data_IF_923264805708
#
_entry.id   IF_923264805708
#
_cell.length_a   1.000
_cell.length_b   1.000
_cell.length_c   1.000
_cell.angle_alpha   90.00
_cell.angle_beta   90.00
_cell.angle_gamma   90.00
#
_symmetry.space_group_name_H-M   'P 1'
#
loop_
_entity.id
_entity.type
_entity.pdbx_description
1 polymer ?
#
# COMPACT_ATOMS: atom_id res chain seq x y z
N UNK A 1 -19.06 -9.63 15.74
CA UNK A 1 -18.08 -10.53 15.32
C UNK A 1 -17.84 -9.72 14.25
N UNK A 2 -16.65 -8.41 13.50
CA UNK A 2 -16.12 -8.07 12.98
C UNK A 2 -14.49 -8.06 13.73
N UNK A 3 -13.76 -8.96 14.55
CA UNK A 3 -12.31 -9.29 14.82
C UNK A 3 -11.78 -10.07 14.08
N UNK A 4 -12.60 -11.15 13.88
CA UNK A 4 -12.20 -12.25 12.82
C UNK A 4 -11.22 -11.96 11.57
N UNK A 5 -11.64 -11.38 10.75
CA UNK A 5 -11.13 -11.00 9.53
C UNK A 5 -9.87 -10.12 9.85
N UNK A 6 -9.98 -9.05 10.32
CA UNK A 6 -8.51 -8.46 10.70
C UNK A 6 -7.67 -9.28 11.43
N UNK A 7 -8.18 -10.44 12.04
CA UNK A 7 -6.81 -10.99 12.66
C UNK A 7 -6.22 -11.93 11.71
N UNK A 8 -7.30 -12.32 10.31
CA UNK A 8 -6.70 -12.99 9.89
C UNK A 8 -5.81 -12.17 8.87
N UNK A 9 -5.66 -11.07 8.51
CA UNK A 9 -5.02 -10.62 7.60
C UNK A 9 -3.99 -9.78 8.53
N UNK A 10 -4.13 -9.50 9.68
CA UNK A 10 -2.61 -9.53 10.62
C UNK A 10 -1.90 -10.54 10.71
N UNK A 11 -2.53 -11.85 10.44
CA UNK A 11 -1.65 -13.07 10.45
C UNK A 11 -0.76 -13.08 9.35
N UNK A 12 -1.77 -13.13 8.33
CA UNK A 12 -1.34 -13.82 6.94
C UNK A 12 0.14 -12.21 6.92
N UNK A 13 -0.22 -11.05 7.00
CA UNK A 13 0.84 -9.88 7.08
C UNK A 13 2.15 -10.65 8.00
N UNK A 14 1.81 -10.88 9.43
CA UNK A 14 3.16 -11.42 10.05
C UNK A 14 3.97 -12.76 8.84
N UNK A 15 3.19 -13.67 8.82
CA UNK A 15 3.72 -14.63 8.18
C UNK A 15 4.18 -14.52 6.87
N UNK A 16 3.83 -13.45 6.18
CA UNK A 16 4.83 -12.84 4.90
C UNK A 16 6.15 -12.19 5.61
N UNK A 17 5.89 -11.35 6.43
CA UNK A 17 7.18 -10.59 7.07
C UNK A 17 8.18 -11.31 7.19
N UNK A 18 7.92 -12.39 7.58
CA UNK A 18 9.00 -14.08 8.22
C UNK A 18 9.34 -14.70 7.64
N UNK A 19 8.81 -14.72 6.52
CA UNK A 19 8.79 -15.65 4.90
C UNK A 19 9.49 -14.61 4.70
N UNK A 20 9.78 -13.41 4.15
CA UNK A 20 10.67 -12.37 3.62
C UNK A 20 11.68 -12.29 4.94
N UNK A 21 11.79 -12.27 5.44
CA UNK A 21 13.12 -12.15 7.00
C UNK A 21 14.05 -13.36 6.25
N UNK A 22 13.11 -14.58 6.26
CA UNK A 22 13.87 -15.50 6.10
C UNK A 22 14.48 -15.97 4.59
N UNK A 23 13.45 -15.42 3.83
CA UNK A 23 14.14 -15.71 1.95
C UNK A 23 15.46 -14.74 1.97
N UNK A 24 15.48 -12.99 2.53
CA UNK A 24 16.72 -12.29 2.68
C UNK A 24 17.99 -13.07 3.75
N UNK A 25 17.64 -14.16 4.61
CA UNK A 25 18.99 -15.06 5.12
C UNK A 25 19.37 -15.87 4.43
N UNK A 26 18.55 -16.42 3.61
CA UNK A 26 19.09 -17.61 2.72
C UNK A 26 19.36 -17.22 1.39
N UNK A 27 19.69 -16.00 1.37
CA UNK A 27 19.57 -15.56 0.01
C UNK A 27 18.75 -15.67 -1.46
N UNK A 28 17.20 -15.89 -0.84
CA UNK A 28 16.47 -16.20 -1.85
C UNK A 28 16.08 -15.80 -2.55
N UNK A 29 15.61 -14.75 -3.90
CA UNK A 29 14.92 -14.06 -4.27
C UNK A 29 13.38 -14.95 -4.42
N UNK A 30 12.47 -13.44 -3.56
CA UNK A 30 11.42 -14.05 -3.44
C UNK A 30 10.74 -12.86 -3.43
N UNK A 31 9.38 -12.59 -3.81
CA UNK A 31 8.15 -11.80 -3.58
C UNK A 31 7.36 -11.90 -3.69
N UNK A 32 6.32 -11.70 -2.68
CA UNK A 32 5.03 -12.17 -2.73
C UNK A 32 4.18 -10.20 -3.43
N UNK A 33 3.67 -10.68 -4.01
CA UNK A 33 2.18 -9.81 -5.16
C UNK A 33 1.45 -9.61 -4.20
N UNK A 34 0.43 -10.71 -3.60
CA UNK A 34 -0.46 -10.56 -2.63
C UNK A 34 -0.01 -12.07 -1.24
N UNK A 35 -0.57 -11.55 -0.12
CA UNK A 35 -1.03 -13.05 0.31
C UNK A 35 -2.13 -12.49 1.69
N UNK A 36 -3.27 -12.61 1.26
CA UNK A 36 -4.62 -12.33 1.44
C UNK A 36 -5.78 -13.13 1.44
N UNK A 37 -6.80 -13.13 2.01
CA UNK A 37 -7.82 -13.86 1.67
C UNK A 37 -8.92 -13.33 0.87
N UNK A 38 -8.61 -11.93 0.44
CA UNK A 38 -9.83 -11.33 0.01
C UNK A 38 -9.27 -10.72 -1.65
N UNK A 39 -7.95 -10.50 -1.54
CA UNK A 39 -7.03 -9.86 -2.33
C UNK A 39 -6.30 -10.63 -3.18
N UNK A 40 -6.01 -11.41 -4.61
CA UNK A 40 -4.90 -11.42 -5.10
C UNK A 40 -4.42 -10.76 -6.37
N UNK A 41 -3.31 -10.72 -6.61
CA UNK A 41 -2.75 -9.78 -7.29
C UNK A 41 -2.21 -10.63 -8.90
N UNK A 42 -2.51 -10.76 -9.57
CA UNK A 42 -1.60 -10.91 -11.10
C UNK A 42 -1.04 -9.46 -11.62
N UNK A 43 0.30 -10.40 -11.43
CA UNK A 43 0.80 -8.49 -12.22
C UNK A 43 2.25 -9.47 -13.20
N UNK A 44 3.45 -8.41 -14.23
CA UNK A 44 3.91 -9.17 -14.27
C UNK A 44 4.79 -7.64 -15.66
N UNK A 45 5.93 -8.51 -15.84
CA UNK A 45 6.50 -7.44 -17.10
C UNK A 45 5.87 -7.88 -18.41
N UNK A 46 5.17 -7.47 -18.51
CA UNK A 46 4.50 -7.55 -20.12
C UNK A 46 3.30 -6.53 -20.56
N UNK A 47 2.83 -6.26 -21.92
CA UNK A 47 1.95 -5.33 -22.04
C UNK A 47 1.03 -5.70 -21.86
N UNK A 48 -0.03 -4.78 -21.44
CA UNK A 48 -1.69 -4.99 -21.12
C UNK A 48 -2.42 -5.90 -21.59
N UNK A 49 -2.26 -6.29 -23.12
CA UNK A 49 -2.80 -6.90 -23.67
C UNK A 49 -2.47 -8.75 -23.77
N UNK A 50 -1.31 -8.95 -22.72
CA UNK A 50 -0.84 -10.17 -22.83
C UNK A 50 -0.99 -10.79 -21.57
N UNK A 51 -1.62 -10.11 -20.36
CA UNK A 51 -2.11 -10.59 -19.35
C UNK A 51 -3.22 -12.21 -19.36
N UNK A 52 -3.74 -11.86 -19.98
CA UNK A 52 -5.06 -13.02 -20.37
C UNK A 52 -4.42 -13.98 -20.81
N UNK A 53 -3.27 -13.78 -21.83
CA UNK A 53 -2.38 -15.00 -22.49
C UNK A 53 -1.36 -15.56 -21.60
N UNK A 54 -0.56 -14.99 -20.85
CA UNK A 54 0.00 -15.74 -19.48
C UNK A 54 -0.99 -16.08 -18.17
N UNK A 55 -1.76 -16.02 -17.38
CA UNK A 55 -2.72 -16.24 -17.11
C UNK A 55 -3.65 -16.75 -17.07
N UNK A 56 -3.58 -17.70 -17.29
CA UNK A 56 -5.01 -18.27 -17.91
C UNK A 56 -6.30 -18.67 -17.00
N UNK A 57 -5.85 -18.85 -15.26
CA UNK A 57 -6.83 -18.73 -14.06
C UNK A 57 -7.92 -17.24 -14.71
N UNK A 58 -7.21 -16.12 -15.05
CA UNK A 58 -8.52 -14.85 -15.77
C UNK A 58 -9.14 -15.26 -16.94
N UNK A 59 -8.98 -16.67 -17.74
CA UNK A 59 -9.58 -16.61 -18.71
C UNK A 59 -10.86 -17.90 -18.19
N UNK A 60 -10.56 -18.19 -17.41
CA UNK A 60 -11.52 -19.36 -16.41
C UNK A 60 -12.98 -18.84 -16.16
N UNK A 61 -14.25 -19.51 -15.82
CA UNK A 61 -14.88 -18.29 -15.87
C UNK A 61 -15.65 -18.54 -14.37
N UNK A 62 -14.84 -19.71 -13.65
CA UNK A 62 -14.90 -20.04 -12.40
C UNK A 62 -14.45 -18.11 -11.75
N UNK A 63 -13.56 -17.98 -12.42
CA UNK A 63 -12.64 -16.76 -11.79
C UNK A 63 -13.24 -15.51 -11.69
N UNK A 64 -14.04 -15.32 -10.57
CA UNK A 64 -15.58 -14.16 -10.18
C UNK A 64 -14.96 -13.69 -9.69
N UNK A 65 -14.87 -12.02 -9.44
CA UNK A 65 -14.59 -10.96 -8.59
C UNK A 65 -15.36 -10.03 -8.63
N UNK A 66 -16.11 -9.39 -7.28
CA UNK A 66 -16.87 -8.04 -7.34
C UNK A 66 -15.91 -6.71 -7.47
N UNK A 67 -15.01 -7.06 -7.63
CA UNK A 67 -14.09 -5.67 -8.44
C UNK A 67 -12.88 -6.28 -9.27
N UNK A 68 -12.85 -5.70 -10.40
CA UNK A 68 -11.25 -5.87 -10.83
C UNK A 68 -10.35 -4.42 -11.00
N UNK A 69 -9.28 -4.37 -9.96
CA UNK A 69 -8.28 -2.98 -10.60
C UNK A 69 -6.94 -3.71 -11.52
N UNK A 70 -7.15 -2.57 -12.15
CA UNK A 70 -5.71 -2.35 -13.51
C UNK A 70 -5.24 -1.45 -13.61
N UNK A 71 -3.54 -1.75 -13.81
CA UNK A 71 -2.90 -1.05 -13.74
C UNK A 71 -1.72 -1.32 -15.18
N UNK A 72 -1.34 -0.25 -16.06
CA UNK A 72 -0.25 0.27 -16.56
C UNK A 72 0.70 0.75 -16.17
N UNK A 73 2.01 0.35 -15.97
CA UNK A 73 3.45 1.07 -16.00
C UNK A 73 3.61 1.52 -16.71
N UNK A 74 4.26 3.12 -16.69
CA UNK A 74 5.58 3.31 -17.61
C UNK A 74 6.60 3.56 -16.84
N UNK A 75 7.65 2.72 -17.30
CA UNK A 75 8.86 2.84 -15.77
C UNK A 75 9.92 3.50 -16.98
N UNK A 76 10.94 4.61 -16.80
CA UNK A 76 11.96 5.11 -16.98
C UNK A 76 13.44 4.54 -17.58
N UNK A 77 13.06 3.04 -16.48
CA UNK A 77 14.25 2.32 -16.59
C UNK A 77 14.06 1.55 -17.43
N UNK A 78 15.40 0.97 -18.40
CA UNK A 78 15.42 -0.33 -19.51
C UNK A 78 15.67 -1.61 -18.72
N UNK A 79 15.70 -1.62 -17.85
CA UNK A 79 15.64 -2.96 -16.77
C UNK A 79 14.54 -3.47 -16.45
N UNK A 80 14.19 -4.73 -16.67
CA UNK A 80 12.87 -5.20 -16.12
C UNK A 80 12.80 -5.41 -14.90
N UNK A 81 11.71 -5.80 -14.30
CA UNK A 81 11.36 -5.82 -12.93
C UNK A 81 9.76 -6.46 -12.82
N UNK A 82 9.52 -8.01 -12.44
CA UNK A 82 8.46 -8.46 -12.08
C UNK A 82 7.92 -7.62 -11.11
N UNK A 83 8.96 -7.40 -9.67
CA UNK A 83 8.73 -7.12 -8.79
C UNK A 83 7.89 -5.75 -8.03
N UNK A 84 8.27 -4.79 -9.42
CA UNK A 84 8.37 -3.32 -9.82
C UNK A 84 7.17 -3.20 -10.39
N UNK A 85 6.04 -4.18 -10.73
CA UNK A 85 4.90 -3.59 -11.81
C UNK A 85 3.92 -3.86 -10.80
N UNK A 86 2.68 -3.11 -11.06
CA UNK A 86 1.65 -2.52 -10.13
C UNK A 86 0.72 -3.78 -10.85
N UNK A 87 -0.57 -3.81 -10.12
CA UNK A 87 -1.15 -3.45 -9.23
C UNK A 87 0.24 -3.64 -7.88
N UNK A 88 -0.02 -3.01 -6.47
CA UNK A 88 0.75 -3.53 -5.42
C UNK A 88 -0.31 -4.11 -4.81
N UNK A 89 -0.51 -4.23 -3.33
CA UNK A 89 -1.14 -5.07 -2.21
C UNK A 89 -2.67 -4.65 -1.98
N UNK A 90 -2.31 -3.59 -1.60
CA UNK A 90 -3.37 -2.29 -1.21
C UNK A 90 -3.93 -1.72 -2.43
N UNK A 91 -2.90 -0.61 -3.40
CA UNK A 91 -2.72 -0.03 -3.88
C UNK A 91 -2.05 0.36 -5.54
N UNK A 92 -2.51 1.02 -6.04
CA UNK A 92 -2.40 1.47 -7.33
C UNK A 92 -1.97 2.95 -7.72
N UNK A 93 -0.70 3.25 -8.15
CA UNK A 93 -0.46 4.45 -8.06
C UNK A 93 -0.06 5.33 -9.59
N UNK A 94 -0.76 6.32 -10.04
CA UNK A 94 0.08 7.14 -11.27
C UNK A 94 0.32 7.74 -10.55
N UNK A 95 1.99 8.36 -10.52
CA UNK A 95 2.68 9.62 -9.96
C UNK A 95 4.28 9.43 -9.41
N UNK A 96 4.75 9.79 -8.47
CA UNK A 96 5.74 10.00 -7.95
C UNK A 96 5.70 10.44 -6.73
N UNK A 97 6.42 9.77 -5.59
CA UNK A 97 6.11 10.59 -3.94
C UNK A 97 7.75 10.93 -4.00
N UNK A 98 8.12 12.41 -3.85
CA UNK A 98 9.20 13.19 -4.33
C UNK A 98 9.39 13.15 -2.59
N UNK A 99 9.08 12.76 -2.16
CA UNK A 99 9.37 12.83 -0.52
C UNK A 99 9.60 11.82 0.41
N UNK A 100 9.70 10.52 -0.73
CA UNK A 100 9.96 9.04 -0.12
C UNK A 100 11.34 9.27 1.03
N UNK A 101 12.67 9.80 0.41
CA UNK A 101 13.69 9.20 1.55
C UNK A 101 13.18 9.74 2.76
N UNK A 102 12.64 11.32 3.31
CA UNK A 102 12.51 11.90 4.46
C UNK A 102 10.94 10.91 4.89
N UNK A 103 10.26 10.38 4.03
CA UNK A 103 9.46 9.47 4.82
C UNK A 103 9.65 7.88 5.38
N UNK A 104 10.31 7.74 4.58
CA UNK A 104 11.23 6.70 4.83
C UNK A 104 12.15 6.23 5.98
N UNK A 105 12.50 7.80 6.24
CA UNK A 105 13.76 7.64 7.58
C UNK A 105 12.48 7.68 8.78
N UNK A 106 11.66 9.14 8.64
CA UNK A 106 10.88 9.02 9.72
C UNK A 106 9.55 7.62 10.07
N UNK A 107 9.51 7.05 8.95
CA UNK A 107 9.03 5.42 9.12
C UNK A 107 9.67 4.76 10.11
N UNK A 108 11.16 4.53 9.42
CA UNK A 108 12.21 3.84 10.45
C UNK A 108 12.19 4.17 11.82
N UNK A 109 12.42 5.43 12.18
CA UNK A 109 12.40 6.58 13.27
C UNK A 109 10.88 5.91 14.24
N UNK A 110 9.87 5.72 14.26
CA UNK A 110 8.51 5.54 14.59
C UNK A 110 8.14 4.08 14.76
N UNK A 111 9.02 3.04 13.93
CA UNK A 111 8.77 1.97 13.78
C UNK A 111 8.56 0.73 14.76
N UNK A 112 9.86 1.01 15.79
CA UNK A 112 9.59 0.29 17.09
C UNK A 112 8.71 0.23 17.82
N UNK A 113 8.15 1.56 17.90
CA UNK A 113 6.97 1.94 18.57
C UNK A 113 5.55 1.46 18.63
N UNK A 114 5.48 1.79 17.01
CA UNK A 114 4.40 1.37 15.79
C UNK A 114 4.14 -0.18 16.04
N UNK A 115 5.03 -1.03 15.80
CA UNK A 115 4.71 -2.35 15.75
C UNK A 115 4.69 -2.97 17.08
N UNK A 116 5.51 -2.43 18.32
CA UNK A 116 4.98 -2.59 19.66
C UNK A 116 4.08 -3.02 20.21
N UNK A 117 3.23 -1.57 19.59
CA UNK A 117 1.25 -1.05 19.96
C UNK A 117 0.75 -2.30 18.91
N UNK A 118 1.47 -2.34 17.86
CA UNK A 118 0.33 -3.44 16.88
C UNK A 118 0.57 -5.25 17.72
N UNK A 119 1.46 -5.66 17.98
CA UNK A 119 1.93 -6.75 17.94
C UNK A 119 2.07 -7.37 19.06
N UNK A 120 2.57 -6.50 20.10
CA UNK A 120 2.71 -6.63 21.29
C UNK A 120 3.92 -8.05 21.65
N UNK A 121 3.87 -8.88 22.11
CA UNK A 121 4.70 -10.42 22.20
C UNK A 121 4.71 -10.29 21.10
N UNK A 122 4.33 -10.48 19.92
CA UNK A 122 4.58 -10.83 18.72
C UNK A 122 5.57 -9.68 17.90
N UNK A 123 6.13 -8.53 18.24
CA UNK A 123 7.01 -7.57 17.92
C UNK A 123 8.19 -8.11 17.33
N UNK A 124 8.64 -8.65 17.48
CA UNK A 124 10.32 -9.07 16.92
C UNK A 124 9.75 -9.59 15.20
N UNK A 125 8.72 -10.23 15.07
CA UNK A 125 8.45 -11.04 14.16
C UNK A 125 8.00 -10.23 12.72
N UNK A 126 8.33 -8.64 13.15
CA UNK A 126 8.10 -7.63 11.93
C UNK A 126 9.56 -7.04 12.29
N UNK A 127 10.62 -7.36 11.02
CA UNK A 127 11.51 -6.65 11.35
C UNK A 127 11.79 -5.14 10.78
N UNK A 128 10.94 -4.94 9.15
CA UNK A 128 10.81 -4.17 8.69
C UNK A 128 9.23 -3.49 8.28
N UNK A 129 8.69 -1.96 8.41
CA UNK A 129 7.33 -2.29 8.25
C UNK A 129 7.59 -1.83 6.05
N UNK A 130 8.70 -1.66 6.22
CA UNK A 130 9.16 -0.91 4.59
C UNK A 130 9.81 -1.24 4.05
N UNK A 131 9.86 -1.78 2.84
CA UNK A 131 10.85 -2.41 1.82
C UNK A 131 11.54 -1.09 1.10
N UNK A 132 12.79 -0.64 1.54
CA UNK A 132 13.19 -0.05 1.17
C UNK A 132 14.27 -0.01 -0.33
N UNK A 133 14.02 -0.82 -0.58
CA UNK A 133 14.51 -1.37 -2.34
C UNK A 133 13.52 -1.37 -3.46
N UNK A 134 12.21 -1.09 -3.17
CA UNK A 134 10.99 -1.33 -3.15
C UNK A 134 11.01 0.27 -4.03
N UNK A 135 9.81 0.51 -5.09
CA UNK A 135 9.45 1.06 -5.48
C UNK A 135 8.97 2.11 -4.59
N UNK A 136 8.54 3.83 -4.77
CA UNK A 136 8.66 5.00 -4.42
C UNK A 136 6.39 4.64 -3.82
N UNK A 137 6.27 3.83 -4.87
CA UNK A 137 4.69 3.46 -4.87
C UNK A 137 4.64 1.97 -3.86
N UNK A 138 5.75 1.15 -4.17
CA UNK A 138 5.53 -0.35 -3.21
C UNK A 138 6.17 0.33 -1.51
N UNK A 139 6.92 1.55 -1.10
CA UNK A 139 7.01 1.94 -0.32
C UNK A 139 6.06 2.72 0.86
N UNK A 140 5.41 3.33 -0.05
CA UNK A 140 3.44 3.57 0.28
C UNK A 140 2.72 2.88 0.13
N UNK A 141 2.65 1.78 -0.09
CA UNK A 141 2.12 0.54 -0.13
C UNK A 141 2.33 -0.09 1.04
N UNK A 142 3.04 -0.63 1.66
CA UNK A 142 3.63 -1.00 2.64
C UNK A 142 3.16 -0.20 3.60
N UNK A 143 3.54 0.90 3.80
CA UNK A 143 3.57 1.77 4.86
C UNK A 143 1.43 1.41 4.90
N UNK A 144 0.63 2.06 4.14
CA UNK A 144 -0.62 1.99 4.62
C UNK A 144 -1.52 0.37 4.50
N UNK A 145 -0.56 -0.75 3.63
CA UNK A 145 -0.66 -1.92 4.54
C UNK A 145 -0.83 -2.23 5.68
N UNK A 146 0.23 -1.72 6.79
CA UNK A 146 0.57 -1.78 8.01
C UNK A 146 -0.43 -0.78 8.71
N UNK A 147 -0.42 0.55 8.46
CA UNK A 147 -1.53 1.52 9.22
C UNK A 147 -2.91 0.82 8.95
N UNK A 148 -3.37 0.08 7.84
CA UNK A 148 -4.56 -0.66 7.73
C UNK A 148 -4.67 -1.43 8.79
N UNK A 149 -3.75 -2.27 9.48
CA UNK A 149 -4.01 -3.51 10.50
C UNK A 149 -4.81 -2.28 11.83
N UNK A 150 -4.40 -1.44 11.91
CA UNK A 150 -4.16 -0.29 13.42
C UNK A 150 -5.51 0.94 13.27
N UNK A 151 -5.65 0.56 11.83
CA UNK A 151 -7.07 1.55 11.32
C UNK A 151 -7.50 1.61 10.49
N UNK A 152 -8.69 2.30 10.26
CA UNK A 152 -9.87 2.25 8.56
C UNK A 152 -8.71 2.40 7.72
N UNK A 153 -9.05 1.48 6.49
CA UNK A 153 -8.05 1.90 5.37
C UNK A 153 -7.84 3.35 4.90
N UNK A 154 -9.59 3.88 4.59
CA UNK A 154 -9.23 5.36 3.96
C UNK A 154 -8.85 6.24 5.70
N UNK A 155 -8.55 6.19 6.37
CA UNK A 155 -8.10 6.74 7.00
C UNK A 155 -6.06 6.86 7.55
N UNK A 156 -6.08 5.07 7.12
CA UNK A 156 -4.30 5.18 6.78
C UNK A 156 -4.36 5.87 5.10
N UNK A 157 -4.94 5.98 4.49
CA UNK A 157 -4.55 6.39 3.07
C UNK A 157 -4.96 8.35 3.41
N UNK A 158 -5.74 8.44 4.09
CA UNK A 158 -5.65 10.31 4.00
C UNK A 158 -4.37 10.37 5.13
N UNK A 159 -4.23 10.12 5.96
CA UNK A 159 -3.36 10.02 6.91
C UNK A 159 -1.73 10.30 5.99
N UNK A 160 -1.41 9.46 4.89
CA UNK A 160 -0.10 9.29 4.02
C UNK A 160 0.17 10.28 3.61
N UNK A 161 -1.34 10.88 2.84
CA UNK A 161 -1.49 11.60 1.59
C UNK A 161 -2.94 12.22 1.93
N UNK A 162 -2.79 13.75 2.71
CA UNK A 162 -3.89 14.43 3.21
C UNK A 162 -3.82 14.89 1.93
N UNK A 163 -5.21 15.78 2.06
CA UNK A 163 -5.38 16.65 1.49
C UNK A 163 -5.57 18.52 1.93
N UNK A 164 -5.56 19.30 1.07
CA UNK A 164 -5.34 20.76 1.04
C UNK A 164 -6.05 21.17 2.41
N UNK A 165 -6.45 20.44 3.72
CA UNK A 165 -7.24 20.93 4.68
C UNK A 165 -6.89 22.36 5.23
N UNK A 166 -5.77 22.49 5.42
CA UNK A 166 -5.43 23.93 6.99
C UNK A 166 -6.73 25.27 5.94
N UNK A 167 -6.46 26.01 4.49
CA UNK A 167 -7.37 26.49 3.99
C UNK A 167 -8.65 26.34 3.40
N UNK A 168 -9.19 24.86 3.98
CA UNK A 168 -10.13 24.83 2.58
C UNK A 168 -11.55 25.11 4.33
N UNK A 169 -12.06 26.03 3.72
CA UNK A 169 -13.37 26.68 4.46
C UNK A 169 -14.49 25.53 4.45
N UNK A 170 -14.55 24.43 3.66
CA UNK A 170 -15.66 23.87 3.17
C UNK A 170 -15.69 22.93 3.87
N UNK A 171 -14.32 22.32 4.50
CA UNK A 171 -14.06 21.19 5.44
C UNK A 171 -15.22 20.94 6.41
N UNK A 172 -15.80 19.91 6.70
CA UNK A 172 -16.29 19.43 8.44
C UNK A 172 -15.64 19.73 9.16
N UNK A 173 -15.59 20.25 10.12
CA UNK A 173 -15.15 20.36 11.43
C UNK A 173 -14.17 19.31 11.84
N UNK A 174 -15.09 18.56 11.69
CA UNK A 174 -14.83 16.65 12.15
C UNK A 174 -13.18 16.16 11.57
N UNK A 175 -13.76 16.26 9.87
CA UNK A 175 -12.66 16.30 8.86
C UNK A 175 -11.07 17.54 9.34
N UNK A 176 -11.44 18.10 9.81
CA UNK A 176 -10.37 19.28 9.94
C UNK A 176 -9.58 18.72 11.19
N UNK A 177 -10.28 18.72 12.51
CA UNK A 177 -9.64 18.07 13.73
C UNK A 177 -8.75 16.86 13.60
N UNK A 178 -9.39 15.73 12.43
CA UNK A 178 -8.58 14.82 12.08
C UNK A 178 -7.30 14.79 11.84
N UNK A 179 -7.42 15.88 10.33
CA UNK A 179 -6.13 16.63 9.69
C UNK A 179 -4.99 17.13 10.68
N UNK A 180 -5.70 18.07 11.61
CA UNK A 180 -5.01 18.45 12.54
C UNK A 180 -4.04 17.69 13.60
N UNK A 181 -4.61 17.36 14.20
CA UNK A 181 -4.48 16.17 14.99
C UNK A 181 -3.42 15.19 14.53
N UNK A 182 -3.37 14.63 13.35
CA UNK A 182 -2.43 13.77 12.42
C UNK A 182 -1.25 14.41 11.97
N UNK A 183 -1.52 15.58 11.26
CA UNK A 183 -0.28 16.48 10.79
C UNK A 183 0.87 16.74 11.78
N UNK A 184 0.68 16.16 13.31
CA UNK A 184 1.27 16.32 14.16
C UNK A 184 2.31 15.17 14.37
N UNK A 185 1.96 13.71 13.61
CA UNK A 185 2.41 12.20 14.03
C UNK A 185 2.76 12.00 12.47
N UNK A 186 2.55 12.32 11.50
CA UNK A 186 2.32 11.63 10.14
C UNK A 186 3.56 13.24 9.46
N UNK A 187 4.15 13.02 8.54
CA UNK A 187 4.66 13.77 7.90
C UNK A 187 3.79 13.53 5.99
N UNK A 188 3.46 14.37 5.48
CA UNK A 188 2.26 14.10 4.26
C UNK A 188 3.44 13.52 3.05
N UNK A 189 3.06 12.41 2.76
CA UNK A 189 4.05 11.54 1.40
C UNK A 189 3.67 11.73 0.04
N UNK A 190 4.49 13.27 0.30
CA UNK A 190 3.87 14.10 -0.84
C UNK A 190 4.41 14.07 -2.59
N UNK A 191 4.05 14.38 -3.39
CA UNK A 191 4.33 14.50 -4.98
C UNK A 191 3.53 14.33 -6.05
N UNK A 192 3.48 14.61 -7.17
CA UNK A 192 2.00 14.38 -7.90
C UNK A 192 1.55 12.70 -7.87
N UNK A 193 0.46 12.63 -7.52
CA UNK A 193 -0.09 11.26 -7.31
C UNK A 193 -1.58 11.18 -7.31
N UNK A 194 -1.97 10.23 -8.28
CA UNK A 194 -3.45 9.88 -7.99
C UNK A 194 -3.20 8.56 -7.62
N UNK A 195 -3.61 7.62 -6.44
CA UNK A 195 -3.55 6.55 -5.91
C UNK A 195 -5.07 5.85 -5.44
N UNK A 196 -5.46 4.83 -6.39
CA UNK A 196 -6.24 4.12 -5.87
C UNK A 196 -6.19 2.70 -4.84
N UNK A 197 -7.14 3.13 -4.08
CA UNK A 197 -6.28 1.86 -2.95
C UNK A 197 -7.97 0.65 -2.21
N UNK A 198 -7.24 -0.58 -2.01
CA UNK A 198 -8.58 -1.05 -1.60
C UNK A 198 -8.29 -2.27 -0.85
N UNK A 199 -8.92 -2.32 0.30
CA UNK A 199 -8.70 -3.81 1.13
C UNK A 199 -9.59 -4.80 0.84
N UNK A 200 -10.12 -5.14 0.04
CA UNK A 200 -11.19 -6.33 -0.51
C UNK A 200 -12.65 -5.66 0.20
N UNK A 201 -12.76 -5.27 0.88
CA UNK A 201 -14.43 -4.43 1.02
C UNK A 201 -14.58 -2.86 0.83
N UNK A 202 -13.78 -1.81 1.37
CA UNK A 202 -13.78 -0.73 0.65
C UNK A 202 -12.84 -0.14 -0.34
N UNK A 203 -13.59 0.53 -1.69
CA UNK A 203 -12.43 0.74 -2.56
C UNK A 203 -12.49 2.64 -2.28
N UNK A 204 -10.98 3.39 -2.39
CA UNK A 204 -10.70 4.65 -1.86
C UNK A 204 -10.02 5.27 -3.48
N UNK A 205 -10.22 6.46 -3.67
CA UNK A 205 -8.85 7.18 -4.41
C UNK A 205 -9.04 8.80 -3.79
N UNK A 206 -7.37 8.95 -3.73
CA UNK A 206 -7.41 10.05 -3.74
C UNK A 206 -6.23 10.60 -4.66
N UNK A 207 -6.12 12.29 -4.86
CA UNK A 207 -5.31 13.02 -5.42
C UNK A 207 -3.88 13.58 -4.46
N UNK A 208 -3.14 13.58 -5.09
CA UNK A 208 -2.16 14.75 -4.03
C UNK A 208 -3.04 16.20 -3.78
N UNK A 209 -2.47 16.95 -3.35
CA UNK A 209 -2.52 18.74 -2.36
C UNK A 209 -3.07 19.25 -3.62
N UNK A 210 -2.25 19.24 -4.95
CA UNK A 210 -2.59 19.81 -5.67
C UNK A 210 -3.17 19.54 -7.07
N UNK A 211 -3.43 18.14 -6.96
CA UNK A 211 -4.58 18.14 -7.79
C UNK A 211 -3.32 17.56 -9.40
N UNK A 212 -2.51 16.87 -9.42
CA UNK A 212 -1.28 17.12 -10.19
C UNK A 212 -1.83 15.62 -11.14
N UNK A 213 -2.77 15.01 -10.96
CA UNK A 213 -2.81 13.79 -11.46
C UNK A 213 -4.14 13.49 -12.07
N UNK A 214 -4.83 13.24 -13.49
CA UNK A 214 -6.08 13.05 -13.65
C UNK A 214 -6.87 11.90 -12.95
N UNK A 215 -7.75 12.08 -12.75
CA UNK A 215 -8.54 11.32 -12.17
C UNK A 215 -9.78 11.16 -12.75
N UNK A 216 -10.40 10.15 -13.07
CA UNK A 216 -11.79 10.10 -13.35
C UNK A 216 -12.83 8.90 -13.26
#
# INVERSE_FOLDING_TARGET
DITGVKEVEKRLFLARKQIEKYSETQSIDLYFTSLSHRTTVYKGWLRSDQIKGLYLDLQNEAYQSKLGLVHSRFSTNTFPSWKRAHPNRMLMHNGEINTIKGNVNWMRARQNKLVETLFEDEKDKVHFIVDEDGSDSSIVDNALEFLSLAMEHEKAAMLLIPEPWLYNESNDKKVRSFYEFYSYLMEPWDGPTMISFCDGDKLGALTDRNGLRPGR
#
